data_IF_421181488193
#
_entry.id   IF_421181488193
#
_cell.length_a   1.000
_cell.length_b   1.000
_cell.length_c   1.000
_cell.angle_alpha   90.00
_cell.angle_beta   90.00
_cell.angle_gamma   90.00
#
_symmetry.space_group_name_H-M   'P 1'
#
loop_
_entity.id
_entity.type
_entity.pdbx_description
1 polymer ?
#
# COMPACT_ATOMS: atom_id res chain seq x y z
N UNK A 1 16.51 10.70 -20.47
CA UNK A 1 14.99 10.27 -21.07
C UNK A 1 14.16 9.45 -20.24
N UNK A 2 13.01 10.00 -19.64
CA UNK A 2 12.26 9.06 -19.04
C UNK A 2 11.82 7.92 -19.70
N UNK A 3 12.09 6.51 -19.97
CA UNK A 3 10.72 5.61 -20.36
C UNK A 3 9.76 5.74 -19.74
N UNK A 4 8.98 6.15 -20.42
CA UNK A 4 7.45 6.10 -19.66
C UNK A 4 7.43 4.25 -19.33
N UNK A 5 6.46 4.25 -18.47
CA UNK A 5 6.10 2.83 -18.09
C UNK A 5 5.26 2.56 -18.76
N UNK A 6 4.43 3.03 -19.94
CA UNK A 6 3.78 2.70 -20.95
C UNK A 6 4.33 1.98 -22.34
N UNK A 7 5.69 1.90 -22.66
CA UNK A 7 6.47 1.29 -22.96
C UNK A 7 7.64 -0.37 -23.11
N UNK A 8 7.02 -0.68 -21.23
CA UNK A 8 7.56 -1.85 -20.89
C UNK A 8 6.30 -2.57 -21.31
N UNK A 9 6.57 -3.95 -21.49
CA UNK A 9 5.37 -5.11 -21.79
C UNK A 9 4.69 -5.29 -20.21
N UNK A 10 3.47 -5.94 -20.45
CA UNK A 10 2.73 -5.86 -18.96
C UNK A 10 3.48 -7.41 -18.14
N UNK A 11 3.82 -7.17 -16.93
CA UNK A 11 4.30 -8.39 -16.26
C UNK A 11 3.12 -9.28 -16.15
N UNK A 12 4.10 -11.10 -16.32
CA UNK A 12 3.16 -11.86 -16.53
C UNK A 12 1.81 -11.88 -15.17
N UNK A 13 0.37 -12.38 -15.76
CA UNK A 13 -0.69 -12.28 -14.72
C UNK A 13 -0.83 -13.05 -13.74
N UNK A 14 -0.82 -12.52 -12.46
CA UNK A 14 -1.06 -13.68 -11.36
C UNK A 14 -2.40 -14.30 -11.66
N UNK A 15 -2.91 -15.33 -10.79
CA UNK A 15 -4.35 -15.95 -10.63
C UNK A 15 -4.87 -15.03 -10.02
N UNK A 16 -6.36 -14.40 -10.81
CA UNK A 16 -6.82 -13.81 -10.09
C UNK A 16 -7.56 -14.54 -9.46
N UNK A 17 -8.32 -14.05 -7.88
CA UNK A 17 -8.79 -14.48 -6.66
C UNK A 17 -10.18 -13.71 -6.31
N UNK A 18 -11.56 -13.91 -6.48
CA UNK A 18 -12.50 -12.83 -5.65
C UNK A 18 -12.15 -13.73 -4.11
N UNK A 19 -11.98 -12.21 -3.31
CA UNK A 19 -12.42 -11.86 -2.24
C UNK A 19 -13.44 -12.04 -1.41
N UNK A 20 -14.75 -11.70 -2.53
CA UNK A 20 -16.10 -10.90 -1.81
C UNK A 20 -16.87 -10.60 -3.43
N UNK A 21 -17.96 -10.64 -3.21
CA UNK A 21 -18.94 -11.00 -4.78
C UNK A 21 -19.05 -9.55 -5.19
N UNK A 22 -18.68 -8.03 -5.21
CA UNK A 22 -18.28 -7.15 -5.99
C UNK A 22 -17.16 -7.58 -7.49
N UNK A 23 -17.62 -6.86 -8.25
CA UNK A 23 -16.42 -6.49 -9.70
C UNK A 23 -14.99 -6.43 -8.58
N UNK A 24 -14.64 -5.08 -7.92
CA UNK A 24 -13.87 -4.90 -7.99
C UNK A 24 -12.99 -5.38 -6.86
N UNK A 25 -13.52 -6.09 -6.15
CA UNK A 25 -13.84 -7.36 -4.78
C UNK A 25 -12.87 -8.59 -4.84
N UNK A 26 -11.71 -8.22 -5.66
CA UNK A 26 -10.51 -9.09 -6.53
C UNK A 26 -9.22 -8.68 -6.04
N UNK A 27 -8.07 -9.83 -5.75
CA UNK A 27 -7.30 -9.92 -5.86
C UNK A 27 -5.91 -10.89 -6.98
N UNK A 28 -4.99 -9.70 -7.50
CA UNK A 28 -4.03 -11.21 -8.31
C UNK A 28 -2.94 -12.07 -7.43
N UNK A 29 -2.90 -13.01 -7.39
CA UNK A 29 -1.59 -13.82 -6.15
C UNK A 29 -0.68 -14.17 -7.10
N UNK A 30 0.42 -14.13 -7.23
CA UNK A 30 1.36 -14.54 -7.70
C UNK A 30 2.22 -15.16 -6.83
N UNK A 31 2.05 -16.44 -6.92
CA UNK A 31 3.47 -17.23 -6.20
C UNK A 31 4.60 -17.80 -6.53
N UNK A 32 5.64 -17.39 -5.97
CA UNK A 32 7.23 -17.84 -6.46
C UNK A 32 7.06 -19.36 -6.29
N UNK A 33 7.97 -19.47 -7.43
CA UNK A 33 8.86 -21.35 -7.91
C UNK A 33 9.26 -21.56 -6.94
N UNK A 34 9.28 -22.96 -6.48
CA UNK A 34 9.95 -23.92 -5.42
C UNK A 34 9.09 -24.74 -4.24
N UNK A 35 9.62 -24.69 -3.72
CA UNK A 35 8.81 -25.48 -2.39
C UNK A 35 8.23 -24.40 -1.08
N UNK A 36 7.05 -24.29 -1.30
CA UNK A 36 6.70 -23.52 0.00
C UNK A 36 6.56 -24.22 1.53
N UNK A 37 6.13 -23.38 2.53
CA UNK A 37 5.16 -22.21 2.39
C UNK A 37 6.21 -21.17 2.17
N UNK A 38 5.49 -19.81 0.97
CA UNK A 38 5.87 -18.60 0.71
C UNK A 38 5.61 -17.53 1.57
N UNK A 39 6.63 -16.53 2.21
CA UNK A 39 6.19 -15.41 2.64
C UNK A 39 5.45 -14.60 1.86
N UNK A 40 4.76 -13.69 2.64
CA UNK A 40 3.67 -13.04 1.54
C UNK A 40 3.99 -11.58 1.93
N UNK A 41 3.51 -10.91 0.54
CA UNK A 41 3.71 -9.26 0.09
C UNK A 41 2.17 -8.80 -0.27
N UNK A 42 1.08 -8.34 0.94
CA UNK A 42 0.21 -7.65 0.18
C UNK A 42 0.61 -6.48 -0.32
N UNK A 43 -0.31 -6.28 -1.48
CA UNK A 43 0.15 -5.40 -2.43
C UNK A 43 -0.74 -4.55 -2.76
N UNK A 44 -0.72 -2.95 -2.44
CA UNK A 44 -1.92 -2.06 -2.58
C UNK A 44 -1.62 -1.09 -3.84
N UNK A 45 -2.38 -0.84 -4.60
CA UNK A 45 -2.07 0.16 -5.98
C UNK A 45 -2.41 1.56 -5.05
N UNK A 46 -1.96 2.65 -6.12
CA UNK A 46 -2.08 4.02 -5.70
C UNK A 46 -3.61 4.79 -6.39
N UNK A 47 -2.87 6.00 -7.11
CA UNK A 47 -4.15 6.25 -8.06
C UNK A 47 -5.10 6.83 -7.72
N UNK A 48 -4.58 8.20 -6.26
CA UNK A 48 -5.56 8.56 -5.45
C UNK A 48 -7.14 8.67 -4.91
N UNK A 49 -7.24 7.06 -5.09
CA UNK A 49 -8.39 6.38 -4.53
C UNK A 49 -9.79 6.26 -6.07
N UNK A 50 -8.89 7.07 -7.38
CA UNK A 50 -10.04 6.94 -7.89
C UNK A 50 -10.47 5.86 -9.63
N UNK A 51 -11.41 5.54 -9.82
CA UNK A 51 -11.72 4.43 -10.47
C UNK A 51 -11.02 4.76 -11.80
N UNK A 52 -10.24 5.37 -12.11
CA UNK A 52 -9.23 5.53 -13.42
C UNK A 52 -7.86 4.45 -13.54
N UNK A 53 -7.32 4.49 -12.11
CA UNK A 53 -6.57 3.60 -11.81
C UNK A 53 -6.87 1.77 -10.77
N UNK A 54 -5.92 0.99 -11.56
CA UNK A 54 -6.53 -0.32 -11.12
C UNK A 54 -5.04 -1.12 -10.66
N UNK A 55 -5.21 -2.64 -10.12
CA UNK A 55 -3.97 -3.22 -10.16
C UNK A 55 -2.96 -3.23 -11.00
N UNK A 56 -2.67 -2.49 -12.48
CA UNK A 56 -1.92 -2.50 -13.24
C UNK A 56 -0.60 -1.49 -12.89
N UNK A 57 -1.03 -0.54 -12.08
CA UNK A 57 0.10 0.41 -11.78
C UNK A 57 0.92 -0.42 -10.67
N UNK A 58 0.76 -1.48 -10.04
CA UNK A 58 1.80 -2.37 -9.45
C UNK A 58 2.06 -3.81 -9.71
N UNK A 59 1.59 -3.71 -10.97
CA UNK A 59 1.79 -5.64 -11.32
C UNK A 59 3.30 -5.71 -11.25
N UNK A 60 3.93 -5.01 -12.25
CA UNK A 60 5.74 -5.21 -12.45
C UNK A 60 6.66 -5.03 -11.23
N UNK A 61 5.94 -4.10 -9.77
CA UNK A 61 6.55 -4.31 -8.69
C UNK A 61 6.06 -6.05 -7.92
N UNK A 62 4.83 -6.16 -8.16
CA UNK A 62 4.24 -7.74 -7.80
C UNK A 62 4.76 -8.30 -8.31
N UNK A 63 5.43 -8.45 -9.51
CA UNK A 63 6.41 -9.88 -10.20
C UNK A 63 7.85 -9.32 -9.72
N UNK A 64 8.68 -8.16 -9.06
CA UNK A 64 9.35 -8.19 -9.03
C UNK A 64 9.67 -8.78 -7.72
N UNK A 65 9.16 -8.41 -6.94
CA UNK A 65 8.92 -8.74 -5.49
C UNK A 65 8.69 -10.42 -4.97
N UNK A 66 7.95 -11.01 -6.34
CA UNK A 66 7.66 -12.41 -6.72
C UNK A 66 9.28 -13.41 -6.45
N UNK A 67 9.76 -12.54 -7.53
CA UNK A 67 11.01 -12.79 -8.03
C UNK A 67 11.97 -13.09 -6.96
N UNK A 68 12.26 -12.31 -5.77
CA UNK A 68 12.84 -12.24 -4.60
C UNK A 68 12.23 -13.46 -3.83
N UNK A 69 10.97 -13.99 -3.80
CA UNK A 69 10.51 -15.25 -3.08
C UNK A 69 9.29 -14.88 -2.60
N UNK A 70 8.94 -14.12 -2.70
CA UNK A 70 7.57 -13.91 -1.47
C UNK A 70 6.38 -13.86 -2.62
N UNK A 71 5.41 -14.61 -2.21
CA UNK A 71 3.88 -14.69 -2.62
C UNK A 71 3.36 -12.96 -2.67
N UNK A 72 3.15 -12.45 -3.77
CA UNK A 72 2.23 -11.20 -3.68
C UNK A 72 0.61 -11.43 -3.76
N UNK A 73 0.17 -11.05 -3.04
CA UNK A 73 -1.04 -10.54 -3.07
C UNK A 73 -1.60 -9.41 -3.19
N UNK A 74 -1.60 -8.65 -4.83
CA UNK A 74 -2.67 -7.45 -4.93
C UNK A 74 -3.82 -7.54 -4.79
N UNK A 75 -4.19 -6.27 -3.98
CA UNK A 75 -5.95 -5.86 -4.28
C UNK A 75 -6.53 -4.75 -5.05
N UNK A 76 -6.98 -5.35 -5.47
CA UNK A 76 -8.16 -4.46 -5.95
C UNK A 76 -9.35 -4.08 -5.16
N UNK A 77 -9.48 -2.62 -5.42
CA UNK A 77 -10.51 -2.57 -3.84
C UNK A 77 -11.48 -1.29 -4.83
N UNK A 78 -12.97 -1.38 -4.53
CA UNK A 78 -13.73 0.19 -4.82
C UNK A 78 -13.17 1.62 -4.57
N UNK A 79 -13.25 2.05 -5.64
CA UNK A 79 -12.44 3.43 -5.86
C UNK A 79 -13.70 5.01 -5.80
N UNK A 80 -13.20 5.34 -5.58
CA UNK A 80 -14.17 6.83 -6.00
C UNK A 80 -14.55 6.78 -7.53
N UNK A 81 -15.71 6.77 -7.94
CA UNK A 81 -16.35 6.31 -8.94
C UNK A 81 -16.66 5.01 -9.02
N UNK A 82 -16.75 4.02 -8.56
CA UNK A 82 -17.63 2.80 -8.29
C UNK A 82 -18.30 2.70 -7.66
N UNK A 83 -19.23 1.71 -7.72
CA UNK A 83 -20.85 1.75 -7.05
C UNK A 83 -20.27 1.28 -5.39
N UNK A 84 -20.17 2.05 -4.57
CA UNK A 84 -20.24 1.83 -3.07
C UNK A 84 -18.55 2.59 -2.78
N UNK A 85 -17.75 2.93 -3.53
CA UNK A 85 -16.72 3.12 -3.48
C UNK A 85 -16.29 4.57 -2.63
N UNK A 86 -15.42 5.00 -2.28
CA UNK A 86 -15.21 6.00 -0.80
C UNK A 86 -15.28 4.97 0.47
N UNK A 87 -15.40 6.36 1.12
CA UNK A 87 -15.81 5.60 2.65
C UNK A 87 -17.16 5.16 2.88
N UNK A 88 -17.19 4.07 3.16
CA UNK A 88 -16.04 3.26 4.74
C UNK A 88 -15.56 2.14 3.17
N UNK A 89 -16.51 1.86 1.90
CA UNK A 89 -16.37 0.87 1.27
C UNK A 89 -14.81 0.31 0.72
N UNK A 90 -14.05 1.75 0.50
CA UNK A 90 -12.57 1.35 -0.13
C UNK A 90 -12.06 0.67 0.73
N UNK A 91 -12.03 1.32 2.25
CA UNK A 91 -11.49 0.83 3.66
C UNK A 91 -11.80 -0.54 3.44
N UNK A 92 -13.14 -1.02 3.85
CA UNK A 92 -14.00 -2.45 4.22
C UNK A 92 -13.15 -3.44 2.81
N UNK A 93 -12.93 -3.35 1.82
CA UNK A 93 -12.48 -3.80 0.70
C UNK A 93 -11.50 -4.12 0.83
N UNK A 94 -10.00 -3.03 1.42
CA UNK A 94 -8.57 -3.74 1.75
C UNK A 94 -8.67 -4.64 3.21
N UNK A 95 -9.27 -4.10 3.93
CA UNK A 95 -9.43 -5.01 5.40
C UNK A 95 -9.96 -6.45 4.67
N UNK A 96 -11.01 -6.80 4.02
CA UNK A 96 -11.48 -7.62 3.36
C UNK A 96 -10.79 -8.99 2.72
N UNK A 97 -10.27 -8.03 1.81
CA UNK A 97 -9.43 -8.65 1.11
C UNK A 97 -7.93 -9.42 1.65
N UNK A 98 -7.48 -8.44 2.48
CA UNK A 98 -6.60 -8.99 3.52
C UNK A 98 -6.83 -9.97 4.33
N UNK A 99 -7.50 -10.07 4.70
CA UNK A 99 -8.12 -11.20 5.84
C UNK A 99 -8.65 -12.44 5.25
N UNK A 100 -8.84 -12.56 3.70
CA UNK A 100 -8.89 -13.73 2.74
C UNK A 100 -7.52 -14.41 2.46
N UNK A 101 -6.60 -13.63 2.77
CA UNK A 101 -5.35 -14.72 2.54
C UNK A 101 -6.12 -16.05 3.89
N UNK A 102 -6.10 -15.80 5.01
CA UNK A 102 -6.12 -16.84 5.91
C UNK A 102 -6.85 -18.40 5.27
N UNK A 103 -8.00 -17.77 4.39
CA UNK A 103 -8.61 -18.49 3.15
C UNK A 103 -7.64 -19.52 2.72
N UNK A 104 -6.76 -18.95 1.83
CA UNK A 104 -6.22 -19.39 0.22
C UNK A 104 -5.03 -19.78 1.27
N UNK A 105 -4.18 -19.78 2.19
CA UNK A 105 -3.12 -19.96 2.70
C UNK A 105 -2.71 -21.33 2.82
N UNK A 106 -3.06 -22.26 2.82
CA UNK A 106 -3.08 -23.44 3.12
C UNK A 106 -3.17 -24.36 1.60
N UNK A 107 -3.99 -24.39 0.95
CA UNK A 107 -3.95 -24.61 -0.92
C UNK A 107 -3.02 -23.95 -1.47
N UNK A 108 -2.71 -22.48 -0.98
CA UNK A 108 -1.51 -22.02 -2.15
C UNK A 108 0.17 -21.89 -1.14
N UNK A 109 -0.10 -23.06 -0.29
CA UNK A 109 1.35 -22.51 0.45
C UNK A 109 2.33 -21.49 1.18
N UNK A 110 0.98 -20.35 1.03
CA UNK A 110 1.52 -19.26 1.69
C UNK A 110 1.83 -19.36 3.62
N UNK A 111 2.56 -19.00 3.96
CA UNK A 111 3.27 -18.37 5.27
C UNK A 111 2.83 -17.38 5.87
N UNK A 112 1.86 -17.23 6.43
CA UNK A 112 0.78 -16.20 7.42
C UNK A 112 1.91 -16.16 8.68
N UNK A 113 2.73 -16.47 8.92
CA UNK A 113 3.59 -15.79 9.66
C UNK A 113 4.71 -14.78 9.47
N UNK A 114 4.52 -14.74 7.90
CA UNK A 114 5.46 -13.55 7.27
C UNK A 114 4.71 -12.85 6.27
N UNK A 115 4.18 -12.17 6.32
CA UNK A 115 2.71 -11.24 6.18
C UNK A 115 3.47 -9.86 6.21
N UNK A 116 3.73 -9.13 5.74
CA UNK A 116 4.66 -7.62 5.02
C UNK A 116 3.29 -7.35 4.36
N UNK A 117 2.92 -5.54 4.67
CA UNK A 117 1.92 -5.15 3.69
C UNK A 117 2.46 -3.96 3.09
N UNK A 118 2.95 -3.52 1.56
CA UNK A 118 3.54 -2.83 1.24
C UNK A 118 2.16 -1.96 0.32
N UNK A 119 2.17 -0.52 -0.02
CA UNK A 119 1.32 0.23 -1.06
C UNK A 119 1.80 1.68 -1.45
N UNK A 120 1.42 1.70 -2.45
CA UNK A 120 2.36 3.40 -3.27
C UNK A 120 1.21 4.29 -3.23
N UNK A 121 1.71 5.40 -2.93
CA UNK A 121 0.55 6.66 -2.60
C UNK A 121 -0.70 6.67 -1.85
N UNK A 122 -1.61 6.63 -2.33
CA UNK A 122 -2.86 6.01 -1.72
C UNK A 122 -3.19 4.81 -1.37
N UNK A 123 -2.20 4.03 -1.85
CA UNK A 123 -1.82 2.61 -1.20
C UNK A 123 -1.21 2.40 -0.34
N UNK A 124 -0.17 3.53 -0.41
CA UNK A 124 0.69 3.53 1.31
C UNK A 124 -0.69 4.08 2.23
N UNK A 125 -1.18 5.26 1.88
CA UNK A 125 -2.68 5.25 3.15
C UNK A 125 -2.80 4.10 3.28
N UNK A 126 -3.58 3.00 2.55
CA UNK A 126 -4.38 1.80 3.08
C UNK A 126 -3.75 1.07 3.83
N UNK A 127 -2.50 0.58 3.58
CA UNK A 127 -1.68 -0.15 4.25
C UNK A 127 -1.23 0.12 5.75
N UNK A 128 -0.80 1.82 6.03
CA UNK A 128 -0.78 1.90 6.89
C UNK A 128 -2.08 2.16 8.01
N UNK A 129 -3.60 2.30 7.12
CA UNK A 129 -4.64 2.08 7.77
C UNK A 129 -5.20 0.45 8.01
N UNK A 130 -4.07 -0.24 7.36
CA UNK A 130 -4.45 -2.27 7.42
C UNK A 130 -3.92 -2.47 8.76
N UNK A 131 -3.02 -1.53 9.09
CA UNK A 131 -2.26 -2.21 9.94
C UNK A 131 -2.94 -2.02 11.44
N UNK A 132 -3.90 -0.97 11.75
CA UNK A 132 -4.48 -1.01 12.58
C UNK A 132 -5.74 -1.54 12.57
N UNK A 133 -6.17 -2.54 11.92
CA UNK A 133 -7.94 -3.15 11.37
C UNK A 133 -7.24 -4.48 12.28
N UNK A 134 -6.39 -4.81 12.48
CA UNK A 134 -6.02 -6.40 13.08
C UNK A 134 -6.93 -7.56 12.41
N UNK A 135 -6.64 -7.22 10.78
CA UNK A 135 -7.49 -8.17 9.50
C UNK A 135 -6.56 -9.36 9.45
N UNK A 136 -5.42 -9.04 9.20
CA UNK A 136 -4.40 -10.11 9.43
C UNK A 136 -3.26 -9.84 10.25
N UNK A 137 -2.30 -11.00 10.83
CA UNK A 137 -1.05 -10.46 11.53
C UNK A 137 -0.33 -9.74 10.57
N UNK A 138 0.57 -8.51 10.54
CA UNK A 138 1.81 -8.24 9.95
C UNK A 138 2.97 -8.24 10.65
N UNK A 139 4.24 -8.33 9.81
CA UNK A 139 5.55 -8.46 10.38
C UNK A 139 5.96 -6.55 10.42
N UNK A 140 5.37 -6.42 9.26
CA UNK A 140 5.59 -5.13 8.90
C UNK A 140 5.24 -4.06 7.91
N UNK A 141 5.07 -2.97 7.23
CA UNK A 141 4.73 -2.32 6.53
C UNK A 141 6.16 -1.69 5.55
N UNK A 142 5.18 -1.51 4.50
CA UNK A 142 6.51 -0.58 3.41
C UNK A 142 5.73 0.33 2.96
N UNK A 143 5.29 1.70 3.16
CA UNK A 143 5.07 3.09 2.46
C UNK A 143 5.63 3.33 1.85
N UNK A 144 4.94 3.22 0.82
CA UNK A 144 6.15 4.16 -0.68
C UNK A 144 4.97 5.60 -1.19
N UNK A 145 5.56 6.17 -0.34
CA UNK A 145 4.94 7.89 -1.12
C UNK A 145 3.45 7.83 -0.37
N UNK A 146 3.54 7.79 0.91
CA UNK A 146 2.20 7.25 1.25
C UNK A 146 1.39 8.86 1.73
N UNK A 147 -0.23 8.87 1.67
CA UNK A 147 -1.15 10.17 1.91
C UNK A 147 -0.94 9.59 2.91
N UNK A 148 -0.36 10.01 4.23
CA UNK A 148 -0.32 9.50 5.46
C UNK A 148 -0.85 10.65 6.65
N UNK A 149 -0.99 11.98 5.85
CA UNK A 149 -1.73 12.83 6.71
C UNK A 149 -3.24 13.38 6.12
N UNK A 150 -4.52 13.01 6.04
CA UNK A 150 -5.16 13.28 5.45
C UNK A 150 -6.21 14.70 5.19
N UNK A 151 -5.76 15.15 6.17
CA UNK A 151 -5.89 16.60 6.84
C UNK A 151 -5.02 17.62 6.28
N UNK A 152 -3.83 17.12 6.18
CA UNK A 152 -2.73 18.03 5.53
C UNK A 152 -2.87 17.50 3.76
N UNK A 153 -3.37 16.63 3.63
CA UNK A 153 -3.32 16.26 2.14
C UNK A 153 -4.68 16.97 1.76
N UNK A 154 -5.51 17.46 2.59
CA UNK A 154 -6.36 18.05 2.14
C UNK A 154 -6.47 19.68 1.79
N UNK A 155 -5.54 20.37 2.94
CA UNK A 155 -5.45 21.54 3.28
C UNK A 155 -4.27 21.79 1.84
N UNK A 156 -3.49 21.29 1.23
CA UNK A 156 -2.52 21.05 0.38
C UNK A 156 -3.01 20.56 -0.99
N UNK A 157 -4.29 20.40 -0.88
CA UNK A 157 -5.61 20.43 -2.05
C UNK A 157 -4.81 19.30 -2.87
N UNK A 158 -4.26 18.48 -2.42
CA UNK A 158 -3.45 17.79 -3.53
C UNK A 158 -4.55 16.62 -4.29
N UNK A 159 -4.18 16.89 -5.61
CA UNK A 159 -5.89 16.52 -6.55
C UNK A 159 -6.83 17.05 -6.79
N UNK A 160 -6.77 18.44 -6.14
CA UNK A 160 -8.33 19.09 -5.78
C UNK A 160 -8.87 18.54 -5.03
N UNK A 161 -10.17 17.32 -4.94
CA UNK A 161 -10.96 17.42 -3.65
C UNK A 161 -11.12 15.63 -3.07
N UNK A 162 -9.95 15.00 -4.14
CA UNK A 162 -9.90 13.78 -4.00
C UNK A 162 -10.15 12.65 -2.36
N UNK A 163 -9.47 13.83 -1.71
CA UNK A 163 -9.17 13.36 0.18
C UNK A 163 -11.42 14.17 0.26
N UNK A 164 -11.36 15.11 0.29
CA UNK A 164 -13.33 15.29 0.48
C UNK A 164 -14.00 14.10 -0.54
N UNK A 165 -13.74 13.91 -1.33
CA UNK A 165 -14.30 12.57 -2.33
C UNK A 165 -14.71 11.44 -1.67
N UNK A 166 -13.08 11.00 -1.38
CA UNK A 166 -12.60 9.75 -0.64
C UNK A 166 -13.90 9.69 0.90
N UNK A 167 -14.01 10.52 1.64
CA UNK A 167 -14.77 10.47 3.04
C UNK A 167 -15.86 11.27 3.04
N UNK A 168 -16.10 11.60 1.81
CA UNK A 168 -17.50 12.30 1.57
C UNK A 168 -18.02 13.77 1.92
N UNK A 169 -16.89 14.06 2.53
CA UNK A 169 -16.81 15.67 2.76
C UNK A 169 -15.50 16.64 3.57
N UNK A 170 -15.39 17.57 3.94
CA UNK A 170 -14.48 18.48 4.72
C UNK A 170 -14.15 17.68 5.91
N UNK A 171 -12.56 17.89 6.54
CA UNK A 171 -12.50 17.76 8.00
C UNK A 171 -12.95 18.41 8.83
N UNK A 172 -13.72 19.24 8.72
CA UNK A 172 -14.51 20.51 9.49
C UNK A 172 -16.17 19.71 9.80
N UNK A 173 -16.62 19.04 8.71
CA UNK A 173 -17.86 18.80 8.91
C UNK A 173 -17.90 16.81 9.17
N UNK A 174 -16.87 16.00 8.51
CA UNK A 174 -16.52 14.90 8.83
C UNK A 174 -15.15 14.56 9.68
N UNK A 175 -15.41 15.13 10.81
CA UNK A 175 -13.97 14.96 11.64
C UNK A 175 -13.78 13.77 12.38
N UNK A 176 -14.56 13.06 12.21
CA UNK A 176 -14.67 12.11 12.75
C UNK A 176 -14.06 10.85 11.67
N UNK A 177 -14.51 11.16 10.59
CA UNK A 177 -13.97 9.79 9.89
C UNK A 177 -12.58 10.44 9.11
N UNK A 178 -11.91 11.64 9.33
CA UNK A 178 -10.41 11.64 8.79
C UNK A 178 -10.21 11.07 10.31
N UNK A 179 -10.28 10.97 11.61
CA UNK A 179 -9.62 10.62 12.40
C UNK A 179 -9.70 9.40 12.30
N UNK A 180 -10.68 8.25 11.90
CA UNK A 180 -10.56 6.78 11.71
C UNK A 180 -9.93 6.30 10.71
N UNK A 181 -9.77 7.74 9.52
CA UNK A 181 -9.04 6.58 8.20
C UNK A 181 -7.58 7.45 8.15
N UNK A 182 -7.23 8.52 8.66
CA UNK A 182 -6.17 8.99 8.52
C UNK A 182 -4.89 8.09 9.38
N UNK A 183 -4.07 7.68 8.57
CA UNK A 183 -2.85 7.27 9.95
C UNK A 183 -2.18 7.99 10.33
N UNK A 184 -1.72 9.30 10.63
CA UNK A 184 -1.12 10.19 11.31
C UNK A 184 -1.94 10.37 12.78
N UNK A 185 -3.15 10.00 12.72
CA UNK A 185 -4.57 9.94 13.46
C UNK A 185 -4.58 8.71 14.57
N UNK A 186 -4.13 7.45 13.66
CA UNK A 186 -4.14 5.82 14.25
C UNK A 186 -2.55 5.29 14.85
N UNK A 187 -1.42 6.66 14.80
CA UNK A 187 -0.66 5.82 15.70
C UNK A 187 -0.84 5.91 17.40
N UNK A 188 -0.45 4.88 17.83
CA UNK A 188 1.03 3.82 17.63
C UNK A 188 -0.16 2.79 16.44
N UNK A 189 0.71 2.37 15.46
CA UNK A 189 0.09 1.35 14.98
C UNK A 189 0.68 -0.33 15.44
N UNK A 190 1.57 -0.32 16.01
CA UNK A 190 2.27 -1.07 16.83
C UNK A 190 2.58 -2.37 16.03
N UNK A 191 2.88 -1.90 14.73
CA UNK A 191 3.99 -3.02 13.90
C UNK A 191 5.09 -2.14 13.16
N UNK A 192 6.59 -2.43 12.83
CA UNK A 192 7.28 -2.11 12.52
C UNK A 192 7.26 -1.64 10.77
N UNK A 193 7.23 -0.13 10.78
CA UNK A 193 7.14 0.65 9.11
C UNK A 193 8.05 0.89 9.23
N UNK A 194 8.62 1.09 7.51
CA UNK A 194 9.36 1.45 6.70
C UNK A 194 8.41 2.47 5.71
N UNK A 195 8.94 3.96 5.67
CA UNK A 195 8.36 5.08 4.69
C UNK A 195 9.15 5.36 3.95
N UNK A 196 8.97 4.77 2.57
CA UNK A 196 10.56 5.58 1.30
C UNK A 196 9.54 6.40 0.65
N UNK A 197 10.31 7.26 0.44
CA UNK A 197 10.05 8.49 0.00
C UNK A 197 11.02 9.51 -1.21
N UNK A 198 10.64 9.19 -2.48
CA UNK A 198 11.40 10.21 -3.23
C UNK A 198 11.66 11.92 -3.00
N UNK A 199 12.90 11.83 -2.98
CA UNK A 199 13.49 13.59 -2.94
C UNK A 199 12.82 14.11 -3.62
N UNK A 200 12.43 13.96 -4.79
CA UNK A 200 11.74 14.46 -6.04
C UNK A 200 10.35 14.34 -6.67
N UNK A 201 9.87 13.87 -5.21
CA UNK A 201 8.67 13.80 -5.37
C UNK A 201 7.71 14.82 -5.59
N UNK A 202 7.02 15.21 -7.13
CA UNK A 202 6.05 16.25 -7.15
C UNK A 202 4.33 15.76 -7.27
N UNK A 203 4.50 14.70 -6.61
CA UNK A 203 2.34 14.20 -6.74
C UNK A 203 2.30 14.21 -5.21
N UNK A 204 3.28 13.50 -4.69
CA UNK A 204 2.92 13.47 -3.25
C UNK A 204 3.87 14.22 -2.00
N UNK A 205 3.82 15.37 -1.53
CA UNK A 205 4.81 16.06 -0.72
C UNK A 205 6.02 15.67 0.14
N UNK A 206 6.78 15.01 -0.27
CA UNK A 206 7.91 14.63 0.96
C UNK A 206 7.63 14.90 2.85
N UNK A 207 7.13 16.28 2.95
CA UNK A 207 6.71 16.44 4.39
C UNK A 207 5.63 15.77 4.63
N UNK A 208 4.86 15.10 3.83
CA UNK A 208 3.85 13.90 4.79
C UNK A 208 4.45 13.08 5.46
N UNK A 209 5.00 12.66 4.80
CA UNK A 209 6.00 11.05 5.21
C UNK A 209 6.44 11.25 6.24
N UNK A 210 7.39 13.12 6.37
CA UNK A 210 8.28 13.57 7.34
C UNK A 210 7.14 13.49 8.86
N UNK A 211 5.81 14.32 9.29
CA UNK A 211 5.35 14.48 9.64
C UNK A 211 4.65 13.03 10.02
N UNK A 212 4.16 12.38 9.41
CA UNK A 212 3.67 10.72 9.88
C UNK A 212 4.76 10.00 10.72
N UNK A 213 6.29 9.73 10.12
CA UNK A 213 7.33 9.40 11.15
C UNK A 213 7.57 9.89 12.07
N UNK A 214 7.43 10.87 12.32
CA UNK A 214 7.77 12.09 13.38
C UNK A 214 7.02 12.08 14.35
N UNK A 215 5.19 11.68 14.10
CA UNK A 215 4.26 11.31 14.87
C UNK A 215 3.87 10.14 15.51
N UNK A 216 4.42 8.72 14.24
CA UNK A 216 4.45 7.52 15.05
C UNK A 216 5.88 7.44 15.93
N UNK A 217 6.81 7.51 15.68
CA UNK A 217 7.98 7.92 16.59
C UNK A 217 7.81 8.17 18.01
N UNK A 218 6.82 9.24 17.84
CA UNK A 218 6.62 10.11 19.41
C UNK A 218 5.83 9.11 20.06
N UNK A 219 4.76 8.49 19.77
CA UNK A 219 3.61 7.54 20.01
C UNK A 219 4.58 6.09 20.19
N UNK A 220 6.04 6.15 20.13
CA UNK A 220 6.62 4.90 20.16
C UNK A 220 6.77 3.74 19.66
N UNK A 221 5.96 3.91 17.77
CA UNK A 221 6.69 2.95 16.88
C UNK A 221 7.77 3.22 16.69
N UNK A 222 7.81 1.78 16.17
CA UNK A 222 9.33 1.48 14.85
C UNK A 222 9.04 1.62 13.64
N UNK A 223 8.85 3.16 13.62
CA UNK A 223 8.93 3.28 12.15
C UNK A 223 10.16 4.39 11.84
N UNK A 224 10.23 3.95 10.07
CA UNK A 224 11.70 4.70 9.76
C UNK A 224 11.21 5.77 8.75
N UNK A 225 11.68 6.25 8.27
CA UNK A 225 11.67 7.70 6.87
C UNK A 225 13.30 7.14 5.93
N UNK A 226 12.83 6.67 5.24
CA UNK A 226 14.25 6.04 4.02
C UNK A 226 13.85 7.64 2.51
N UNK A 227 14.95 8.53 3.23
CA UNK A 227 14.48 9.31 1.35
C UNK A 227 15.52 8.85 0.78
N UNK A 228 14.82 8.48 -0.50
CA UNK A 228 15.44 8.16 -2.08
C UNK A 228 15.96 9.28 -2.63
N UNK A 229 17.35 9.46 -2.40
CA UNK A 229 17.89 10.38 -3.36
C UNK A 229 17.40 10.63 -4.25
N UNK A 230 16.76 11.78 -5.34
CA UNK A 230 16.50 12.04 -6.76
C UNK A 230 15.17 10.99 -7.20
N UNK A 231 14.95 10.01 -6.55
CA UNK A 231 13.73 9.38 -7.02
C UNK A 231 12.45 10.57 -7.09
N UNK A 232 11.64 10.17 -8.35
CA UNK A 232 10.13 10.73 -7.72
C UNK A 232 8.97 9.84 -7.39
N UNK A 233 8.09 9.96 -7.52
CA UNK A 233 6.98 9.37 -7.12
C UNK A 233 6.77 7.89 -7.81
N UNK A 234 7.07 7.72 -9.02
CA UNK A 234 6.53 6.54 -9.58
C UNK A 234 8.12 5.35 -9.41
N UNK A 235 9.43 5.81 -9.50
CA UNK A 235 10.65 5.64 -9.16
C UNK A 235 10.47 4.37 -8.15
N UNK A 236 9.60 4.50 -7.07
CA UNK A 236 9.52 3.93 -6.19
C UNK A 236 8.52 2.57 -6.26
N UNK A 237 7.62 2.16 -7.40
CA UNK A 237 7.25 0.93 -7.37
C UNK A 237 7.67 0.70 -9.31
N UNK A 238 9.08 0.96 -9.35
CA UNK A 238 9.67 0.87 -10.88
C UNK A 238 10.83 -0.21 -10.71
N UNK A 239 10.99 -1.49 -10.79
CA UNK A 239 11.89 -2.21 -10.56
C UNK A 239 12.99 -2.22 -11.33
N UNK A 240 12.64 -1.26 -12.61
CA UNK A 240 14.17 -0.91 -13.56
C UNK A 240 14.28 0.46 -13.33
N UNK A 241 14.45 1.05 -11.91
CA UNK A 241 14.69 2.76 -11.14
C UNK A 241 16.07 2.43 -10.56
N UNK A 242 16.63 2.96 -10.02
CA UNK A 242 17.48 3.68 -9.10
C UNK A 242 16.93 3.16 -7.63
N UNK A 243 16.14 3.54 -7.42
CA UNK A 243 14.78 2.84 -6.21
C UNK A 243 15.05 1.53 -5.68
N UNK A 244 14.60 0.88 -6.63
CA UNK A 244 14.14 -0.42 -6.53
C UNK A 244 14.90 -1.61 -5.54
N UNK A 245 16.70 -1.36 -5.53
CA UNK A 245 17.44 -1.75 -4.39
C UNK A 245 16.99 -1.92 -2.67
N UNK A 246 16.75 0.03 -2.64
CA UNK A 246 16.24 -0.14 -0.95
C UNK A 246 15.04 -0.44 -1.04
N UNK A 247 13.89 -0.35 -1.94
CA UNK A 247 12.33 -0.71 -1.87
C UNK A 247 12.88 -2.25 -1.75
N UNK A 248 13.61 -3.31 -2.39
CA UNK A 248 13.53 -4.54 -2.04
C UNK A 248 14.25 -4.82 -0.73
N UNK A 249 15.29 -3.99 -0.66
CA UNK A 249 16.28 -4.46 0.79
C UNK A 249 15.27 -3.98 1.88
N UNK A 250 14.18 -3.56 1.61
CA UNK A 250 13.03 -2.80 2.70
C UNK A 250 12.13 -4.24 2.92
N UNK A 251 11.50 -4.62 2.09
CA UNK A 251 10.68 -5.23 1.95
C UNK A 251 11.44 -7.00 2.56
N UNK A 252 12.67 -7.08 2.04
CA UNK A 252 13.18 -8.25 2.55
C UNK A 252 13.92 -8.56 4.22
N UNK A 253 13.95 -7.37 4.95
CA UNK A 253 14.14 -6.70 5.78
C UNK A 253 13.07 -7.19 6.90
N UNK A 254 11.53 -6.62 6.28
CA UNK A 254 10.68 -6.75 7.52
C UNK A 254 10.04 -8.28 7.15
N UNK A 255 10.30 -8.68 6.18
CA UNK A 255 9.59 -10.22 5.97
C UNK A 255 10.82 -11.32 6.91
N UNK A 256 12.02 -11.35 7.20
CA UNK A 256 13.00 -11.92 7.64
C UNK A 256 13.30 -11.38 8.93
N UNK A 257 12.54 -10.36 9.50
CA UNK A 257 12.48 -9.92 10.96
C UNK A 257 12.16 -10.89 12.12
N UNK A 258 13.35 -11.33 12.34
CA UNK A 258 12.82 -12.05 13.65
C UNK A 258 11.92 -11.58 14.49
N UNK A 259 10.84 -12.25 15.21
CA UNK A 259 9.76 -11.69 16.03
C UNK A 259 10.69 -11.23 17.43
#
# INVERSE_FOLDING_TARGET
MLTSMQDVPPAPPGTRIAYSRGEFQVGDLRVPSGRGPHPVAIVIHGGYWRARYDLKEVEHLCEAVTRQGLATWSLEYRRIGNPGGGWPGTLDDVRTGAAHLEKIATERSLDLKRVVAMGHSAGGHLVLWLAKQNAIALRGIVALAPVADLRRAWELKLSGTVVADLLGGSPQDLSDRYRSASPIELVPLGVAQRVLHGTNDDVVPLEISRRYVAAAKESGDDSKLIEVAGAGHFELIDPQSSAWPVVKETVLELVNKTP
#
